data_IF_735725014996
#
_entry.id   IF_735725014996
#
_cell.length_a   1.000
_cell.length_b   1.000
_cell.length_c   1.000
_cell.angle_alpha   90.00
_cell.angle_beta   90.00
_cell.angle_gamma   90.00
#
_symmetry.space_group_name_H-M   'P 1'
#
loop_
_entity.id
_entity.type
_entity.pdbx_description
1 polymer ?
#
# COMPACT_ATOMS: atom_id res chain seq x y z
N UNK A 1 20.03 -34.12 -1.17
CA UNK A 1 19.44 -33.52 -2.21
C UNK A 1 18.99 -35.10 -2.76
N UNK A 2 20.04 -35.41 -3.63
CA UNK A 2 20.16 -36.57 -4.74
C UNK A 2 19.38 -37.72 -3.30
N UNK A 3 19.85 -37.77 -2.42
CA UNK A 3 19.28 -38.93 -1.45
C UNK A 3 17.62 -39.05 -1.01
N UNK A 4 17.28 -37.96 -1.68
CA UNK A 4 16.25 -37.27 -0.96
C UNK A 4 15.22 -36.84 -1.79
N UNK A 5 14.62 -37.32 -3.40
CA UNK A 5 13.90 -37.03 -4.14
C UNK A 5 12.51 -36.77 -3.94
N UNK A 6 11.95 -37.14 -2.81
CA UNK A 6 10.88 -37.11 -2.19
C UNK A 6 10.84 -35.77 -1.42
N UNK A 7 11.96 -34.79 -1.00
CA UNK A 7 11.55 -34.08 -0.64
C UNK A 7 12.01 -32.61 -1.20
N UNK A 8 10.93 -31.20 -1.63
CA UNK A 8 11.17 -30.17 -1.99
C UNK A 8 12.10 -29.32 -1.21
N UNK A 9 13.43 -28.55 -2.01
CA UNK A 9 13.85 -27.66 -1.45
C UNK A 9 14.05 -26.69 -2.02
N UNK A 10 13.49 -25.33 -0.71
CA UNK A 10 13.48 -24.38 -0.74
C UNK A 10 14.49 -23.47 -0.44
N UNK A 11 15.42 -22.66 -1.35
CA UNK A 11 16.21 -22.12 -0.99
C UNK A 11 16.34 -20.96 -0.87
N UNK A 12 16.44 -19.90 -0.25
CA UNK A 12 16.06 -18.10 0.00
C UNK A 12 17.34 -17.79 -0.16
N UNK A 13 17.75 -17.60 -1.29
CA UNK A 13 19.47 -16.76 -1.09
C UNK A 13 18.95 -14.75 -0.85
N UNK A 14 19.59 -14.55 0.36
CA UNK A 14 18.81 -13.31 1.13
C UNK A 14 19.75 -12.36 0.06
N UNK A 15 18.73 -11.28 -0.03
CA UNK A 15 19.22 -9.37 -0.70
C UNK A 15 19.40 -8.78 0.83
N UNK A 16 20.37 -8.26 0.87
CA UNK A 16 20.67 -7.08 2.08
C UNK A 16 20.17 -5.48 1.01
N UNK A 17 19.65 -4.93 2.22
CA UNK A 17 19.03 -3.70 2.00
C UNK A 17 19.82 -2.37 0.96
N UNK A 18 19.19 -1.49 0.71
CA UNK A 18 20.02 -0.60 -0.21
C UNK A 18 20.64 -0.13 0.21
N UNK A 19 20.36 0.21 1.66
CA UNK A 19 21.59 0.80 2.48
C UNK A 19 23.06 0.00 2.42
N UNK A 20 23.01 -1.36 2.47
CA UNK A 20 24.31 -2.25 2.49
C UNK A 20 24.37 -1.89 1.25
N UNK A 21 24.10 -2.12 0.16
CA UNK A 21 24.78 -2.42 -1.23
C UNK A 21 25.05 -0.89 -1.57
N UNK A 22 24.64 0.23 -1.39
CA UNK A 22 25.14 1.45 -1.47
C UNK A 22 26.76 1.98 -0.57
N UNK A 23 26.84 1.16 0.37
CA UNK A 23 27.56 1.09 1.45
C UNK A 23 29.01 0.22 0.77
N UNK A 24 28.67 -1.02 -0.51
CA UNK A 24 29.52 -1.87 -0.58
C UNK A 24 30.47 -1.38 -1.72
N UNK A 25 31.56 -1.96 -2.26
CA UNK A 25 32.55 -1.76 -3.45
C UNK A 25 31.17 -3.01 -4.72
N UNK A 26 31.95 -2.43 -5.93
CA UNK A 26 31.56 -2.47 -7.27
C UNK A 26 31.94 -4.48 -6.76
N UNK A 27 33.39 -4.67 -6.87
CA UNK A 27 33.32 -6.03 -6.58
C UNK A 27 33.36 -6.77 -5.53
N UNK A 28 32.66 -6.04 -4.31
CA UNK A 28 31.80 -6.83 -3.52
C UNK A 28 30.22 -7.36 -3.91
N UNK A 29 30.01 -6.39 -4.66
CA UNK A 29 28.47 -6.76 -5.35
C UNK A 29 28.77 -7.72 -6.01
N UNK A 30 29.63 -7.91 -7.16
CA UNK A 30 30.11 -9.10 -8.08
C UNK A 30 30.52 -10.08 -7.50
N UNK A 31 31.74 -10.45 -6.37
CA UNK A 31 31.70 -11.05 -5.79
C UNK A 31 30.13 -11.93 -5.34
N UNK A 32 29.10 -11.26 -4.24
CA UNK A 32 28.03 -11.63 -3.82
C UNK A 32 27.11 -12.65 -5.44
N UNK A 33 27.14 -11.52 -6.25
CA UNK A 33 26.27 -12.63 -7.26
C UNK A 33 27.30 -13.56 -8.17
N UNK A 34 28.08 -13.74 -8.20
CA UNK A 34 29.11 -14.73 -8.62
C UNK A 34 28.84 -16.10 -7.97
N UNK A 35 28.59 -15.66 -6.64
CA UNK A 35 28.54 -16.71 -5.41
C UNK A 35 27.36 -17.17 -5.78
N UNK A 36 26.33 -16.51 -5.91
CA UNK A 36 24.57 -16.64 -6.06
C UNK A 36 24.49 -17.41 -7.05
N UNK A 37 25.15 -16.81 -8.67
CA UNK A 37 25.08 -17.78 -10.06
C UNK A 37 25.92 -19.47 -9.82
N UNK A 38 26.68 -19.55 -9.09
CA UNK A 38 27.65 -20.43 -8.59
C UNK A 38 26.54 -21.52 -8.02
N UNK A 39 26.06 -21.13 -6.98
CA UNK A 39 25.27 -21.79 -6.10
C UNK A 39 23.90 -22.32 -7.22
N UNK A 40 23.23 -21.62 -7.80
CA UNK A 40 22.11 -21.97 -8.74
C UNK A 40 22.59 -22.52 -9.75
N UNK A 41 23.88 -22.46 -10.52
CA UNK A 41 24.53 -23.41 -11.70
C UNK A 41 24.38 -24.74 -10.83
N UNK A 42 25.15 -24.87 -9.50
CA UNK A 42 25.59 -25.70 -9.11
C UNK A 42 23.64 -26.59 -8.85
N UNK A 43 22.65 -26.36 -8.08
CA UNK A 43 21.54 -26.56 -7.59
C UNK A 43 20.52 -27.05 -9.14
N UNK A 44 20.96 -25.94 -9.96
CA UNK A 44 19.80 -26.48 -11.52
C UNK A 44 19.70 -27.73 -11.76
N UNK A 45 20.93 -28.73 -11.38
CA UNK A 45 21.19 -30.07 -11.46
C UNK A 45 19.89 -31.14 -10.75
N UNK A 46 19.65 -30.28 -10.03
CA UNK A 46 18.28 -31.47 -8.74
C UNK A 46 16.75 -30.42 -9.07
N UNK A 47 16.03 -31.52 -9.78
CA UNK A 47 14.78 -31.55 -10.45
C UNK A 47 13.99 -31.06 -8.70
N UNK A 48 14.08 -31.38 -7.79
CA UNK A 48 13.60 -30.60 -6.63
C UNK A 48 13.99 -30.34 -5.52
N UNK A 49 15.03 -29.42 -6.18
CA UNK A 49 15.57 -28.00 -5.89
C UNK A 49 14.74 -26.39 -6.61
N UNK A 50 14.49 -25.57 -5.72
CA UNK A 50 13.93 -24.45 -6.12
C UNK A 50 15.00 -22.90 -5.47
N UNK A 51 15.25 -22.18 -5.94
CA UNK A 51 15.90 -21.11 -5.53
C UNK A 51 15.58 -20.02 -5.80
N UNK A 52 15.53 -18.88 -5.11
CA UNK A 52 14.68 -17.77 -4.71
C UNK A 52 15.94 -16.53 -4.27
N UNK A 53 15.88 -15.40 -5.74
CA UNK A 53 16.86 -14.33 -5.01
C UNK A 53 15.49 -12.91 -5.35
N UNK A 54 15.14 -12.22 -3.99
CA UNK A 54 14.63 -11.08 -3.93
C UNK A 54 15.04 -10.09 -4.12
N UNK A 55 16.05 -9.93 -4.69
CA UNK A 55 17.52 -9.03 -4.85
C UNK A 55 17.20 -7.56 -5.47
N UNK A 56 16.26 -8.30 -6.48
CA UNK A 56 15.87 -7.47 -7.81
C UNK A 56 14.38 -6.53 -7.48
N UNK A 57 14.28 -6.34 -6.59
CA UNK A 57 12.52 -5.59 -5.60
C UNK A 57 12.95 -4.63 -4.83
N UNK A 58 12.17 -4.06 -5.87
CA UNK A 58 12.56 -2.06 -5.16
C UNK A 58 11.55 -2.28 -3.19
N UNK A 59 10.51 -2.99 -3.62
CA UNK A 59 9.63 -2.66 -2.80
C UNK A 59 10.26 -3.43 -1.27
N UNK A 60 11.24 -4.05 -1.55
CA UNK A 60 11.87 -4.95 -0.29
C UNK A 60 13.31 -4.11 -0.25
N UNK A 61 14.45 -4.02 -1.10
CA UNK A 61 15.52 -3.85 -0.61
C UNK A 61 15.77 -1.88 -0.65
N UNK A 62 14.67 -1.33 -0.77
CA UNK A 62 14.60 0.13 -1.26
C UNK A 62 14.09 0.45 0.46
N UNK A 63 13.05 -0.18 0.98
CA UNK A 63 12.53 0.00 2.05
C UNK A 63 13.00 -0.32 3.04
N UNK A 64 13.72 0.77 4.21
CA UNK A 64 14.90 0.22 5.10
C UNK A 64 13.40 -0.33 6.10
N UNK A 65 12.51 -0.19 6.47
CA UNK A 65 11.51 -0.49 7.19
C UNK A 65 11.42 -2.53 7.17
N UNK A 66 11.74 -2.38 6.32
CA UNK A 66 11.53 -3.88 6.16
C UNK A 66 13.01 -4.64 6.81
N UNK A 67 13.85 -4.20 7.10
CA UNK A 67 14.72 -4.86 7.74
C UNK A 67 15.03 -4.25 9.55
N UNK A 68 15.80 -5.16 9.96
CA UNK A 68 16.16 -5.05 11.73
C UNK A 68 17.44 -4.15 11.38
N UNK A 69 18.22 -4.27 10.67
CA UNK A 69 19.53 -3.87 10.41
C UNK A 69 19.83 -3.81 8.74
N UNK A 70 20.82 -3.91 8.23
CA UNK A 70 20.83 -3.27 6.61
C UNK A 70 21.00 -4.76 6.05
N UNK A 71 20.72 -5.95 6.84
CA UNK A 71 21.07 -7.05 6.41
C UNK A 71 20.10 -8.18 6.23
N UNK A 72 18.96 -8.42 7.82
CA UNK A 72 18.32 -9.28 8.34
C UNK A 72 17.31 -8.33 8.66
N UNK A 73 16.24 -9.23 7.76
CA UNK A 73 14.48 -8.76 7.38
C UNK A 73 13.63 -8.82 8.76
N UNK A 74 12.85 -7.87 9.22
CA UNK A 74 12.23 -7.84 10.17
C UNK A 74 11.29 -9.38 10.09
N UNK A 75 10.12 -9.34 11.26
CA UNK A 75 9.82 -10.80 11.16
C UNK A 75 8.57 -10.92 10.37
N UNK A 76 8.18 -9.69 10.00
CA UNK A 76 6.68 -9.30 9.12
C UNK A 76 7.00 -10.15 7.56
N UNK A 77 8.26 -9.28 7.05
CA UNK A 77 9.09 -9.76 6.28
C UNK A 77 9.11 -11.03 5.51
N UNK A 78 9.97 -11.15 6.80
CA UNK A 78 10.70 -12.54 6.77
C UNK A 78 9.59 -13.89 6.45
N UNK A 79 8.59 -13.35 7.31
CA UNK A 79 7.77 -14.21 6.90
C UNK A 79 6.85 -14.20 5.80
N UNK A 80 6.76 -13.25 5.19
CA UNK A 80 6.29 -12.72 4.10
C UNK A 80 7.08 -13.34 2.74
N UNK A 81 8.43 -13.41 3.03
CA UNK A 81 9.57 -14.13 2.35
C UNK A 81 9.21 -15.69 2.39
N UNK A 82 9.20 -16.35 3.06
CA UNK A 82 8.62 -17.90 3.02
C UNK A 82 7.31 -17.81 2.89
N UNK A 83 6.18 -17.45 2.51
CA UNK A 83 4.87 -17.26 2.21
C UNK A 83 5.47 -17.46 0.50
N UNK A 84 5.73 -16.45 0.04
CA UNK A 84 6.23 -15.71 -1.29
C UNK A 84 7.14 -17.01 -1.99
N UNK A 85 7.70 -17.43 -1.49
CA UNK A 85 9.02 -18.63 -1.53
C UNK A 85 8.19 -19.90 -2.00
N UNK A 86 7.10 -20.19 -1.11
CA UNK A 86 5.97 -21.51 -1.05
C UNK A 86 5.18 -21.31 -1.92
N UNK A 87 4.83 -20.23 -2.34
CA UNK A 87 3.21 -20.12 -3.15
C UNK A 87 3.04 -19.34 -4.52
N UNK A 88 4.14 -18.30 -4.49
CA UNK A 88 3.62 -17.89 -5.85
C UNK A 88 5.13 -17.51 -7.09
N UNK A 89 6.48 -18.72 -6.66
CA UNK A 89 6.75 -18.47 -7.80
C UNK A 89 8.02 -17.31 -8.02
N UNK A 90 7.22 -16.24 -7.46
CA UNK A 90 8.30 -15.27 -8.20
C UNK A 90 9.67 -14.88 -7.36
N UNK A 91 10.03 -14.35 -7.86
CA UNK A 91 11.77 -14.30 -7.48
C UNK A 91 12.75 -15.99 -7.47
N UNK A 92 12.33 -16.50 -8.81
CA UNK A 92 13.33 -17.70 -8.66
C UNK A 92 14.08 -17.21 -9.75
N UNK A 93 15.08 -17.83 -9.08
CA UNK A 93 16.49 -17.13 -9.81
C UNK A 93 16.70 -18.76 -10.33
N UNK A 94 17.40 -18.76 -11.82
CA UNK A 94 17.67 -19.69 -12.68
C UNK A 94 18.91 -19.72 -13.43
N UNK A 95 20.01 -20.76 -14.11
CA UNK A 95 20.64 -20.11 -14.85
C UNK A 95 20.09 -19.14 -15.99
N UNK A 96 19.34 -19.34 -16.22
CA UNK A 96 18.81 -18.40 -17.69
C UNK A 96 18.45 -17.03 -17.16
N UNK A 97 17.91 -16.77 -15.79
CA UNK A 97 17.58 -15.49 -15.98
C UNK A 97 18.81 -14.56 -14.67
N UNK A 98 19.92 -15.01 -14.33
CA UNK A 98 20.73 -14.88 -13.14
C UNK A 98 21.59 -13.79 -13.78
N UNK A 99 21.80 -13.65 -14.86
CA UNK A 99 22.52 -12.11 -15.32
C UNK A 99 21.28 -11.04 -15.60
N UNK A 100 20.36 -11.62 -15.63
CA UNK A 100 19.14 -10.49 -15.81
C UNK A 100 18.69 -9.80 -14.63
N UNK A 101 18.78 -10.56 -13.41
CA UNK A 101 18.75 -10.39 -12.14
C UNK A 101 19.90 -9.42 -11.43
N UNK A 102 20.95 -10.00 -11.71
CA UNK A 102 21.99 -8.90 -11.28
C UNK A 102 22.28 -7.53 -12.30
N UNK A 103 22.18 -7.42 -13.29
CA UNK A 103 21.88 -6.22 -14.12
C UNK A 103 20.63 -5.40 -13.24
N UNK A 104 19.73 -6.13 -13.11
CA UNK A 104 18.74 -5.24 -12.27
C UNK A 104 19.32 -4.17 -10.93
N UNK A 105 19.86 -5.72 -10.15
CA UNK A 105 20.12 -4.99 -9.02
C UNK A 105 21.41 -4.09 -9.04
N UNK A 106 21.94 -3.99 -10.15
CA UNK A 106 23.27 -3.17 -10.22
C UNK A 106 22.72 -1.86 -11.18
N UNK A 107 21.68 -1.68 -11.99
CA UNK A 107 21.12 -0.64 -12.10
C UNK A 107 20.29 0.20 -11.21
N UNK A 108 19.79 -0.83 -10.30
CA UNK A 108 19.08 0.02 -8.90
C UNK A 108 19.92 0.50 -8.04
N UNK A 109 20.99 0.01 -7.84
CA UNK A 109 22.38 0.92 -6.84
C UNK A 109 22.62 1.71 -7.56
N UNK A 110 22.95 1.41 -8.86
CA UNK A 110 23.51 2.83 -10.04
C UNK A 110 22.46 4.27 -9.81
N UNK A 111 21.72 3.81 -9.90
CA UNK A 111 20.43 5.00 -9.80
C UNK A 111 20.13 5.96 -8.71
N UNK A 112 20.13 4.80 -7.39
CA UNK A 112 20.18 5.27 -6.28
C UNK A 112 21.35 6.17 -5.81
N UNK A 113 22.58 5.71 -6.34
CA UNK A 113 23.87 6.27 -5.84
C UNK A 113 24.23 7.53 -7.35
N UNK A 114 23.74 8.03 -8.40
CA UNK A 114 23.67 8.96 -8.76
C UNK A 114 22.29 9.93 -8.88
N UNK A 115 21.38 9.37 -7.91
CA UNK A 115 20.24 10.66 -7.69
C UNK A 115 19.62 9.66 -6.55
N UNK A 116 20.23 10.03 -5.17
CA UNK A 116 19.65 9.76 -3.94
C UNK A 116 17.94 9.88 -3.69
N UNK A 117 17.04 9.17 -3.76
CA UNK A 117 15.53 9.12 -3.06
C UNK A 117 15.58 9.55 -1.92
N UNK A 118 15.33 10.84 -1.76
CA UNK A 118 15.32 12.03 -0.68
C UNK A 118 13.74 12.17 -0.03
N UNK A 119 13.06 11.43 0.68
CA UNK A 119 12.07 11.44 1.12
C UNK A 119 11.80 12.60 2.31
N UNK A 120 10.97 13.69 2.04
CA UNK A 120 10.34 14.43 3.32
C UNK A 120 10.70 13.61 4.47
N UNK A 121 10.92 14.48 5.69
CA UNK A 121 10.88 13.89 6.86
C UNK A 121 9.28 14.26 7.45
N UNK A 122 8.62 13.26 8.15
CA UNK A 122 6.95 13.77 8.50
C UNK A 122 7.03 13.04 9.72
N UNK A 123 8.06 12.75 10.56
CA UNK A 123 7.66 12.47 11.98
C UNK A 123 7.49 13.31 12.64
N UNK A 124 6.72 14.58 12.19
CA UNK A 124 6.16 15.42 13.29
C UNK A 124 4.44 15.32 12.68
N UNK A 125 4.21 14.15 11.79
CA UNK A 125 2.85 13.90 11.68
C UNK A 125 2.46 12.56 12.58
N UNK A 126 1.04 12.71 12.92
CA UNK A 126 0.53 11.39 13.48
C UNK A 126 -0.58 11.22 11.87
N UNK A 127 -0.92 9.81 11.59
CA UNK A 127 -1.53 10.33 9.90
C UNK A 127 -2.32 8.80 10.08
N UNK A 128 -3.49 9.17 10.36
CA UNK A 128 -4.77 8.42 10.55
C UNK A 128 -5.22 7.93 9.04
N UNK A 129 -5.29 6.62 8.59
CA UNK A 129 -5.61 6.16 7.10
C UNK A 129 -6.89 5.56 7.70
N UNK A 130 -8.25 6.47 6.83
CA UNK A 130 -9.28 5.71 6.08
C UNK A 130 -9.68 5.02 4.63
N UNK A 131 -9.82 3.81 4.76
CA UNK A 131 -9.86 3.52 3.29
C UNK A 131 -10.48 1.93 3.30
N UNK A 132 -10.73 1.25 1.79
CA UNK A 132 -11.23 0.18 1.62
C UNK A 132 -9.90 -0.94 1.50
N UNK A 133 -10.08 -2.02 1.08
CA UNK A 133 -9.26 -2.94 0.97
C UNK A 133 -8.07 -2.29 0.50
N UNK A 134 -7.80 -1.54 -0.53
CA UNK A 134 -6.48 -0.95 -1.25
C UNK A 134 -5.40 -0.23 0.33
N UNK A 135 -6.00 -0.38 1.19
CA UNK A 135 -5.48 0.46 2.35
C UNK A 135 -5.02 -0.73 3.43
N UNK A 136 -6.34 -1.07 3.63
CA UNK A 136 -6.49 -1.90 4.56
C UNK A 136 -6.47 -3.24 4.55
N UNK A 137 -6.18 -4.13 3.75
CA UNK A 137 -5.61 -5.48 3.70
C UNK A 137 -4.27 -5.89 3.65
N UNK A 138 -3.42 -5.02 3.89
CA UNK A 138 -2.08 -5.19 4.44
C UNK A 138 -1.55 -4.50 5.33
N UNK A 139 -0.50 -4.72 5.90
CA UNK A 139 0.09 -4.79 7.63
C UNK A 139 1.41 -4.75 7.53
N UNK A 140 1.64 -4.31 8.06
CA UNK A 140 3.79 -4.20 8.25
C UNK A 140 4.08 -2.95 7.38
N UNK A 141 5.35 -3.36 7.09
CA UNK A 141 6.40 -2.12 6.37
C UNK A 141 6.32 -2.32 4.81
N UNK A 142 5.10 -3.15 4.43
CA UNK A 142 5.04 -3.22 2.68
C UNK A 142 3.47 -3.18 2.39
N UNK A 143 2.86 -2.76 3.45
CA UNK A 143 1.47 -1.96 3.51
C UNK A 143 1.58 -0.44 3.11
N UNK A 144 0.91 0.10 2.54
CA UNK A 144 0.87 1.67 2.11
C UNK A 144 1.40 2.29 3.35
N UNK A 145 0.27 2.49 4.29
CA UNK A 145 0.88 2.95 5.92
C UNK A 145 2.35 2.91 6.33
N UNK A 146 2.35 1.50 6.15
CA UNK A 146 4.05 0.69 6.36
C UNK A 146 5.11 1.59 5.67
N UNK A 147 4.71 1.58 4.40
CA UNK A 147 5.96 2.58 3.37
C UNK A 147 6.09 4.45 3.64
N UNK A 148 4.54 4.49 3.92
CA UNK A 148 5.01 5.81 4.81
C UNK A 148 5.61 6.48 6.14
N UNK A 149 5.32 5.34 6.86
CA UNK A 149 6.01 5.39 8.27
C UNK A 149 7.94 5.27 8.27
N UNK A 150 8.11 4.09 7.09
CA UNK A 150 9.26 3.58 7.04
C UNK A 150 10.41 4.46 6.30
N UNK A 151 9.81 5.44 5.21
CA UNK A 151 10.60 6.30 4.47
C UNK A 151 10.14 7.73 4.90
N UNK A 152 9.22 7.92 5.63
CA UNK A 152 9.05 9.83 6.01
C UNK A 152 9.36 9.93 7.38
N UNK A 153 9.11 8.84 8.50
CA UNK A 153 9.23 8.52 9.79
C UNK A 153 7.88 8.84 10.50
N UNK A 154 7.05 9.77 9.86
CA UNK A 154 5.42 9.50 10.13
C UNK A 154 5.09 8.52 10.71
N UNK A 155 4.19 8.89 11.72
CA UNK A 155 3.91 7.60 12.83
C UNK A 155 1.89 7.32 12.55
N UNK A 156 2.21 6.37 11.72
CA UNK A 156 0.83 5.62 11.21
C UNK A 156 -0.35 4.84 11.81
N UNK A 157 -1.12 4.91 11.39
CA UNK A 157 -2.33 4.32 12.23
C UNK A 157 -3.33 3.95 10.83
N UNK A 158 -3.43 2.92 10.44
CA UNK A 158 -4.10 2.04 9.70
C UNK A 158 -6.10 1.68 10.16
N UNK A 159 -6.74 2.46 10.11
CA UNK A 159 -7.92 2.65 10.27
C UNK A 159 -9.21 2.47 9.14
N UNK A 160 -8.27 2.07 8.09
CA UNK A 160 -8.84 1.44 6.35
C UNK A 160 -9.67 -0.24 6.76
N UNK A 161 -10.44 -0.79 6.11
CA UNK A 161 -10.78 -1.83 5.99
C UNK A 161 -11.60 -2.46 4.65
N UNK A 162 -10.76 -3.74 4.57
CA UNK A 162 -11.25 -4.08 3.06
C UNK A 162 -12.79 -4.14 2.89
N UNK A 163 -13.13 -3.90 1.63
CA UNK A 163 -15.08 -4.47 1.78
C UNK A 163 -15.59 -3.02 1.53
N UNK A 164 -15.43 -2.23 2.43
CA UNK A 164 -15.60 -1.00 2.43
C UNK A 164 -16.37 0.08 1.67
N UNK A 165 -17.18 1.19 1.75
CA UNK A 165 -17.86 1.70 0.97
C UNK A 165 -17.46 3.32 1.65
N UNK A 166 -17.54 4.29 0.97
CA UNK A 166 -17.28 5.69 1.22
C UNK A 166 -19.10 5.54 1.85
N UNK A 167 -19.72 5.63 0.96
CA UNK A 167 -21.37 5.56 1.16
C UNK A 167 -21.65 4.85 1.84
N UNK A 168 -23.08 5.03 2.44
CA UNK A 168 -23.87 4.47 3.48
C UNK A 168 -24.52 3.35 3.07
N UNK A 169 -24.43 2.13 3.19
CA UNK A 169 -25.87 1.04 2.52
C UNK A 169 -27.00 1.31 4.15
N UNK A 170 -27.94 1.61 3.63
CA UNK A 170 -29.06 1.86 4.25
C UNK A 170 -29.98 0.17 4.89
N UNK A 171 -29.07 -0.35 4.72
CA UNK A 171 -29.50 -2.15 4.49
C UNK A 171 -28.55 -2.54 5.84
N UNK A 172 -27.84 -1.90 6.11
CA UNK A 172 -26.30 -2.78 7.10
C UNK A 172 -25.83 -1.54 7.64
N UNK A 173 -26.55 -1.44 8.85
CA UNK A 173 -25.75 -0.79 9.97
C UNK A 173 -25.44 -1.86 11.02
N UNK A 174 -24.21 -2.16 10.87
CA UNK A 174 -23.49 -2.53 11.71
C UNK A 174 -22.37 -1.42 12.35
N UNK A 175 -22.16 -1.27 13.43
CA UNK A 175 -21.15 -0.14 13.69
C UNK A 175 -19.58 -1.10 13.95
N UNK A 176 -20.12 -2.43 14.73
CA UNK A 176 -19.02 -3.48 14.85
C UNK A 176 -18.25 -3.52 13.28
N UNK A 177 -18.41 -3.36 12.38
CA UNK A 177 -17.62 -3.50 10.72
C UNK A 177 -16.98 -2.63 10.35
N UNK A 178 -17.34 -0.92 10.98
CA UNK A 178 -17.43 -0.04 10.56
C UNK A 178 -17.67 0.10 9.05
N UNK A 179 -18.42 -0.48 8.52
CA UNK A 179 -18.79 -0.99 6.83
C UNK A 179 -19.33 0.72 6.00
N UNK A 180 -18.55 1.56 6.39
CA UNK A 180 -18.57 2.90 5.82
C UNK A 180 -18.24 3.99 6.09
N UNK A 181 -16.98 4.97 5.58
CA UNK A 181 -16.63 5.93 5.78
C UNK A 181 -17.03 6.68 7.04
N UNK A 182 -18.15 7.09 6.88
CA UNK A 182 -19.32 7.78 8.05
C UNK A 182 -19.27 7.33 9.32
N UNK A 183 -19.37 5.73 9.07
CA UNK A 183 -19.47 5.24 10.36
C UNK A 183 -17.64 4.86 11.05
N UNK A 184 -16.76 4.25 10.15
CA UNK A 184 -15.47 4.75 10.42
C UNK A 184 -15.06 5.73 11.53
N UNK A 185 -15.30 7.47 10.74
CA UNK A 185 -15.46 8.28 11.02
C UNK A 185 -16.00 8.57 12.57
N UNK A 186 -16.87 8.18 12.65
CA UNK A 186 -17.82 8.39 14.40
C UNK A 186 -17.21 7.33 15.10
N UNK A 187 -17.05 6.55 14.85
CA UNK A 187 -16.05 5.30 15.79
C UNK A 187 -14.58 5.98 16.16
N UNK A 188 -14.04 6.49 15.46
CA UNK A 188 -12.64 6.95 15.36
C UNK A 188 -12.60 8.69 16.38
N UNK A 189 -13.77 9.09 15.93
CA UNK A 189 -14.28 10.51 16.93
C UNK A 189 -15.04 9.96 18.82
N UNK A 190 -15.92 8.69 18.49
CA UNK A 190 -15.70 8.07 19.69
C UNK A 190 -15.05 7.51 20.66
N UNK A 191 -13.66 7.76 20.13
CA UNK A 191 -12.43 6.82 20.80
C UNK A 191 -12.89 5.68 21.25
N UNK A 192 -13.76 4.97 20.72
CA UNK A 192 -13.69 3.71 21.63
C UNK A 192 -13.70 2.58 20.51
N UNK A 193 -12.62 1.34 20.47
CA UNK A 193 -12.57 0.74 19.89
C UNK A 193 -13.22 -1.01 20.29
N UNK A 194 -14.10 -0.82 21.14
CA UNK A 194 -14.86 -1.92 21.37
C UNK A 194 -15.50 -2.18 21.21
N UNK A 195 -16.36 -1.06 20.52
CA UNK A 195 -17.26 -1.41 19.53
C UNK A 195 -17.09 -1.82 18.34
N UNK A 196 -15.54 -2.53 17.91
CA UNK A 196 -15.30 -3.27 16.65
C UNK A 196 -14.92 -4.29 17.03
N UNK A 197 -14.93 -5.89 16.24
CA UNK A 197 -14.35 -6.97 16.43
C UNK A 197 -13.05 -6.68 16.90
N UNK A 198 -12.62 -7.74 17.40
CA UNK A 198 -11.37 -8.16 18.46
C UNK A 198 -10.32 -7.83 16.75
N UNK A 199 -11.04 -9.02 15.65
CA UNK A 199 -9.73 -9.28 14.59
C UNK A 199 -9.72 -8.19 13.47
N UNK A 200 -9.91 -6.79 13.62
CA UNK A 200 -10.07 -5.86 13.03
C UNK A 200 -8.51 -4.84 13.05
N UNK A 201 -8.16 -4.83 11.94
CA UNK A 201 -6.80 -3.91 11.53
C UNK A 201 -7.39 -2.65 12.12
N UNK A 202 -8.62 -1.98 12.02
CA UNK A 202 -9.16 -0.66 12.42
C UNK A 202 -9.25 -0.75 14.07
N UNK A 203 -9.39 -1.95 14.89
CA UNK A 203 -9.41 -1.71 15.82
C UNK A 203 -7.60 -1.88 16.51
N UNK A 204 -7.08 -2.43 16.59
CA UNK A 204 -5.61 -2.63 16.49
C UNK A 204 -4.79 -1.27 16.20
N UNK A 205 -5.07 -0.51 15.85
CA UNK A 205 -4.64 0.70 14.64
C UNK A 205 -5.15 1.84 15.87
N UNK A 206 -6.42 1.62 16.07
CA UNK A 206 -7.19 2.61 16.62
C UNK A 206 -6.79 2.64 18.63
N UNK A 207 -6.65 1.32 18.93
CA UNK A 207 -6.47 1.20 20.42
C UNK A 207 -4.63 1.72 20.17
N UNK A 208 -3.89 1.64 19.41
CA UNK A 208 -2.37 1.94 19.19
C UNK A 208 -2.51 3.66 18.97
N UNK A 209 -3.11 4.17 18.35
CA UNK A 209 -3.60 5.71 18.75
C UNK A 209 -3.63 5.98 19.93
N UNK A 210 -5.05 5.25 20.46
CA UNK A 210 -5.29 5.97 21.75
C UNK A 210 -4.40 5.91 22.76
N UNK A 211 -2.81 5.50 23.01
CA UNK A 211 -2.04 4.29 23.62
C UNK A 211 -0.86 5.40 23.21
N UNK A 212 -0.76 5.97 22.09
CA UNK A 212 0.24 6.52 21.94
C UNK A 212 0.53 8.49 22.29
N UNK A 213 1.57 8.86 22.79
CA UNK A 213 1.75 10.23 22.71
C UNK A 213 2.07 11.11 21.80
N UNK A 214 0.98 11.72 21.63
CA UNK A 214 1.23 12.73 20.05
C UNK A 214 1.19 14.15 20.79
N UNK A 215 2.45 14.04 21.21
CA UNK A 215 2.71 15.19 21.96
C UNK A 215 4.11 15.83 20.73
N UNK A 216 3.70 17.24 20.53
CA UNK A 216 4.37 17.84 19.38
C UNK A 216 4.18 17.33 17.70
N UNK A 217 3.22 16.14 17.47
CA UNK A 217 2.70 15.73 16.72
C UNK A 217 1.54 16.39 15.93
N UNK A 218 1.38 17.44 14.74
CA UNK A 218 0.21 17.02 14.24
C UNK A 218 -0.89 15.87 13.27
N UNK A 219 -1.80 15.87 13.77
CA UNK A 219 -3.02 15.15 13.17
C UNK A 219 -3.10 15.24 11.80
N UNK A 220 -3.23 14.15 11.00
CA UNK A 220 -3.54 14.15 9.78
C UNK A 220 -4.21 13.16 9.21
N UNK A 221 -5.15 13.18 8.19
CA UNK A 221 -5.92 11.98 7.72
C UNK A 221 -5.62 11.78 6.09
N UNK A 222 -5.49 10.49 6.01
CA UNK A 222 -5.60 10.01 4.72
C UNK A 222 -6.93 9.28 4.34
N UNK A 223 -7.41 9.79 3.27
CA UNK A 223 -9.08 9.27 2.81
C UNK A 223 -8.58 8.82 1.31
N UNK A 224 -9.19 7.22 1.50
CA UNK A 224 -9.07 6.95 -0.15
C UNK A 224 -10.02 5.58 -0.23
N UNK A 225 -11.24 5.98 -0.83
CA UNK A 225 -12.21 5.29 -0.84
C UNK A 225 -12.85 5.35 -2.61
N UNK A 226 -14.01 4.52 -2.86
CA UNK A 226 -14.55 4.78 -4.39
C UNK A 226 -14.64 3.16 -5.21
N UNK A 227 -13.36 2.48 -5.11
CA UNK A 227 -13.29 0.87 -5.41
C UNK A 227 -14.92 0.55 -5.33
N UNK A 228 -14.93 0.51 -3.98
CA UNK A 228 -16.84 -0.85 -3.56
C UNK A 228 -17.53 0.50 -4.17
N UNK A 229 -17.36 1.81 -3.79
CA UNK A 229 -18.89 2.17 -4.16
C UNK A 229 -19.44 2.39 -5.35
N UNK A 230 -18.09 2.20 -6.60
CA UNK A 230 -18.14 1.89 -8.05
C UNK A 230 -18.72 0.43 -8.08
N UNK A 231 -18.31 -0.54 -7.29
CA UNK A 231 -19.00 -2.09 -7.56
C UNK A 231 -20.09 -2.08 -7.52
N UNK A 232 -20.82 -1.64 -6.12
CA UNK A 232 -21.62 -1.49 -5.49
C UNK A 232 -22.77 -0.92 -6.45
N UNK A 233 -22.13 0.31 -7.04
CA UNK A 233 -23.60 1.04 -8.00
C UNK A 233 -23.94 2.04 -7.09
N UNK A 234 -23.07 2.47 -6.32
CA UNK A 234 -23.82 3.83 -5.41
C UNK A 234 -23.82 4.78 -6.58
N UNK A 235 -24.74 5.35 -6.27
CA UNK A 235 -24.66 7.31 -6.94
C UNK A 235 -23.57 7.75 -6.61
N UNK A 236 -22.85 8.53 -7.56
CA UNK A 236 -21.73 9.40 -7.26
C UNK A 236 -21.97 10.36 -6.62
N UNK A 237 -23.31 11.37 -6.72
CA UNK A 237 -23.73 12.75 -5.93
C UNK A 237 -25.36 12.37 -5.79
N UNK A 238 -25.74 13.15 -4.91
CA UNK A 238 -27.27 13.85 -5.02
C UNK A 238 -27.33 15.51 -5.31
N UNK A 239 -28.22 15.79 -6.23
CA UNK A 239 -28.53 16.48 -7.31
C UNK A 239 -28.54 17.77 -6.17
N UNK A 240 -29.93 17.04 -5.57
CA UNK A 240 -30.20 18.21 -4.69
C UNK A 240 -29.83 18.38 -2.80
N UNK A 241 -29.14 16.92 -2.65
CA UNK A 241 -28.66 16.84 -1.36
C UNK A 241 -26.85 16.69 -0.93
N UNK A 242 -26.21 17.70 -0.85
CA UNK A 242 -25.09 17.31 -1.10
C UNK A 242 -24.12 16.53 -0.34
N UNK A 243 -25.01 16.69 0.96
CA UNK A 243 -24.67 15.99 2.50
C UNK A 243 -25.81 14.19 2.33
N UNK A 244 -26.12 13.80 1.32
CA UNK A 244 -26.69 12.52 1.11
C UNK A 244 -25.83 11.42 1.84
N UNK A 245 -25.58 10.57 2.81
CA UNK A 245 -24.33 9.99 2.79
C UNK A 245 -24.70 8.25 2.24
N UNK A 246 -26.49 8.14 1.82
CA UNK A 246 -25.88 7.15 0.50
C UNK A 246 -25.45 7.22 -1.15
N UNK A 247 -25.00 8.38 -1.21
CA UNK A 247 -23.94 8.90 -2.01
C UNK A 247 -22.61 8.45 -1.81
N UNK A 248 -21.62 8.33 -2.93
CA UNK A 248 -20.43 8.72 -2.75
C UNK A 248 -19.57 9.89 -2.31
N UNK A 249 -20.06 11.09 -2.94
CA UNK A 249 -19.78 12.30 -2.51
C UNK A 249 -20.07 12.93 -1.23
N UNK A 250 -21.65 12.69 -1.20
CA UNK A 250 -22.11 13.12 -0.07
C UNK A 250 -21.64 12.60 1.54
N UNK A 251 -21.49 11.38 1.24
CA UNK A 251 -20.53 10.28 2.36
C UNK A 251 -18.93 10.88 2.56
N UNK A 252 -18.45 11.56 1.67
CA UNK A 252 -16.98 12.06 1.74
C UNK A 252 -17.17 13.33 2.37
N UNK A 253 -18.34 14.70 1.75
CA UNK A 253 -18.68 15.57 2.83
C UNK A 253 -18.70 15.58 3.87
N UNK A 254 -19.51 14.63 4.29
CA UNK A 254 -20.21 14.36 5.60
C UNK A 254 -19.02 13.93 6.82
N UNK A 255 -18.02 12.57 6.15
CA UNK A 255 -17.04 12.65 7.28
C UNK A 255 -15.90 13.20 7.17
N UNK A 256 -15.49 14.27 6.25
CA UNK A 256 -14.72 15.46 6.18
C UNK A 256 -15.03 16.94 6.51
N UNK A 257 -15.96 16.75 6.76
CA UNK A 257 -16.91 17.92 7.71
C UNK A 257 -16.83 17.49 9.28
N UNK A 258 -17.23 16.43 9.40
CA UNK A 258 -16.97 15.93 10.71
C UNK A 258 -15.24 16.05 11.40
N UNK A 259 -14.74 15.31 10.89
CA UNK A 259 -13.19 15.74 11.13
C UNK A 259 -12.78 17.01 11.24
N UNK A 260 -12.98 17.77 10.56
CA UNK A 260 -12.79 19.34 10.77
C UNK A 260 -13.54 20.24 11.29
N UNK A 261 -14.70 19.71 12.05
CA UNK A 261 -15.35 20.14 13.08
C UNK A 261 -14.93 19.70 14.31
N UNK A 262 -14.01 18.25 14.67
CA UNK A 262 -13.77 17.68 15.44
C UNK A 262 -12.13 18.27 15.73
N UNK A 263 -11.40 18.32 14.87
CA UNK A 263 -9.77 18.59 15.05
C UNK A 263 -9.50 19.80 13.58
N UNK A 264 -9.97 21.06 13.91
CA UNK A 264 -10.16 22.08 12.94
C UNK A 264 -8.58 22.49 12.79
N UNK A 265 -7.41 21.74 13.13
CA UNK A 265 -6.27 22.07 13.08
C UNK A 265 -5.11 20.94 12.10
N UNK A 266 -5.95 19.52 12.00
CA UNK A 266 -5.61 18.57 11.21
C UNK A 266 -5.25 18.39 9.60
N UNK A 267 -4.08 18.14 9.47
CA UNK A 267 -4.43 18.17 7.63
C UNK A 267 -5.26 16.50 7.38
N UNK A 268 -5.80 16.93 6.33
CA UNK A 268 -6.75 15.91 6.11
C UNK A 268 -5.94 16.23 3.96
N UNK A 269 -6.05 14.77 3.80
CA UNK A 269 -5.64 14.66 2.37
C UNK A 269 -6.84 13.41 1.88
N UNK A 270 -7.66 13.96 0.71
CA UNK A 270 -8.46 12.84 0.18
C UNK A 270 -7.54 12.59 -0.82
N UNK A 271 -7.50 10.90 -1.20
CA UNK A 271 -6.92 10.59 -2.17
C UNK A 271 -7.81 9.66 -2.88
N UNK A 272 -7.52 9.85 -4.35
CA UNK A 272 -8.51 9.31 -5.26
C UNK A 272 -8.87 7.47 -5.59
N UNK A 273 -9.74 6.67 -5.94
CA UNK A 273 -9.59 5.04 -6.18
C UNK A 273 -8.23 4.84 -7.17
N UNK A 274 -7.77 3.63 -7.14
CA UNK A 274 -6.32 3.34 -8.09
C UNK A 274 -6.99 3.29 -9.37
N UNK A 275 -5.78 2.84 -10.55
CA UNK A 275 -6.45 2.55 -11.56
C UNK A 275 -6.88 0.82 -11.18
N UNK A 276 -7.49 -0.03 -11.98
CA UNK A 276 -8.02 -1.06 -12.18
C UNK A 276 -8.12 -1.04 -13.27
N UNK A 277 -7.93 -2.84 -13.92
CA UNK A 277 -7.91 -3.22 -15.18
C UNK A 277 -9.08 -3.91 -15.78
N UNK A 278 -10.35 -3.79 -14.61
CA UNK A 278 -11.13 -4.41 -14.51
C UNK A 278 -12.52 -4.22 -15.88
N UNK A 279 -11.62 -3.74 -17.15
CA UNK A 279 -12.56 -3.76 -18.43
C UNK A 279 -12.01 -4.46 -19.40
N UNK A 280 -13.62 -4.65 -19.94
CA UNK A 280 -13.65 -5.53 -21.11
C UNK A 280 -13.27 -4.67 -22.52
N UNK A 281 -12.34 -5.66 -22.80
CA UNK A 281 -11.98 -4.79 -24.50
C UNK A 281 -11.54 -3.74 -24.17
N UNK A 282 -11.05 -2.77 -23.34
CA UNK A 282 -10.34 -1.93 -23.33
C UNK A 282 -11.22 -0.76 -23.11
N UNK A 283 -12.24 -0.88 -22.80
CA UNK A 283 -13.35 -0.06 -22.89
C UNK A 283 -13.79 0.29 -20.87
N UNK A 284 -13.52 0.96 -19.96
CA UNK A 284 -14.17 1.13 -18.70
C UNK A 284 -15.79 0.41 -18.72
N UNK A 285 -15.64 -0.88 -17.85
CA UNK A 285 -16.88 -1.52 -17.09
C UNK A 285 -17.70 -0.31 -16.52
N UNK A 286 -18.84 -0.09 -16.43
CA UNK A 286 -20.14 0.67 -15.50
C UNK A 286 -20.07 -0.51 -14.50
N UNK A 287 -20.12 0.56 -12.66
CA UNK A 287 -20.74 -0.31 -12.26
C UNK A 287 -22.00 -0.35 -12.11
N UNK A 288 -22.88 -1.19 -11.38
CA UNK A 288 -24.23 -0.83 -10.90
C UNK A 288 -25.24 0.17 -11.32
N UNK A 289 -24.99 1.50 -10.59
CA UNK A 289 -25.43 2.48 -11.29
C UNK A 289 -25.07 3.10 -12.38
N UNK A 290 -24.41 2.26 -13.34
CA UNK A 290 -24.00 2.84 -14.42
C UNK A 290 -23.35 3.96 -15.19
N UNK A 291 -22.17 4.30 -13.28
CA UNK A 291 -21.14 5.51 -13.47
C UNK A 291 -19.82 4.26 -14.15
N UNK A 292 -19.02 5.30 -14.96
CA UNK A 292 -17.68 4.68 -14.75
C UNK A 292 -16.79 5.19 -13.56
N UNK A 293 -15.68 4.66 -13.19
CA UNK A 293 -15.15 4.69 -11.97
C UNK A 293 -14.03 6.31 -12.28
N UNK A 294 -14.21 6.63 -13.28
CA UNK A 294 -13.31 7.98 -13.31
C UNK A 294 -14.32 9.19 -12.80
N UNK A 295 -15.70 8.82 -13.06
CA UNK A 295 -16.65 9.31 -12.54
C UNK A 295 -16.62 9.41 -10.63
N UNK A 296 -15.97 8.56 -10.46
CA UNK A 296 -15.70 8.98 -8.70
C UNK A 296 -14.56 9.60 -8.47
N UNK A 297 -13.42 9.28 -9.44
CA UNK A 297 -12.39 10.33 -9.29
C UNK A 297 -12.82 12.17 -8.91
N UNK A 298 -13.67 11.99 -10.17
CA UNK A 298 -13.46 13.46 -10.37
C UNK A 298 -14.66 13.84 -9.55
N UNK A 299 -15.88 12.98 -8.68
CA UNK A 299 -16.44 13.33 -7.75
C UNK A 299 -15.84 13.59 -5.99
N UNK A 300 -14.74 12.82 -6.45
CA UNK A 300 -13.32 12.71 -5.32
C UNK A 300 -12.88 14.50 -5.03
N UNK A 301 -12.37 14.57 -6.86
CA UNK A 301 -11.62 15.51 -6.74
C UNK A 301 -12.80 17.29 -6.36
N UNK A 302 -13.72 16.88 -6.93
CA UNK A 302 -14.99 18.10 -6.69
C UNK A 302 -15.21 17.92 -5.11
N UNK A 303 -15.38 17.73 -4.79
CA UNK A 303 -15.07 17.15 -2.90
C UNK A 303 -14.28 17.96 -2.17
N UNK A 304 -12.97 17.45 -2.63
CA UNK A 304 -11.95 17.63 -2.03
C UNK A 304 -11.90 19.84 -2.37
N UNK A 305 -12.59 19.87 -3.34
CA UNK A 305 -12.29 21.28 -3.60
C UNK A 305 -13.04 21.94 -3.07
N UNK A 306 -14.49 21.71 -2.64
CA UNK A 306 -15.45 22.32 -1.94
C UNK A 306 -15.19 22.32 -0.52
N UNK A 307 -14.80 21.53 0.08
CA UNK A 307 -14.31 21.09 1.38
C UNK A 307 -13.02 21.64 1.77
N UNK A 308 -12.50 22.33 0.72
CA UNK A 308 -10.74 23.13 0.67
C UNK A 308 -9.65 22.05 1.50
N UNK A 309 -9.78 20.89 1.20
CA UNK A 309 -9.06 19.57 1.46
C UNK A 309 -7.99 19.18 0.13
N UNK A 310 -6.71 19.29 0.90
CA UNK A 310 -5.78 18.37 -0.53
C UNK A 310 -6.39 17.13 -0.88
N UNK A 311 -5.96 17.24 -2.77
CA UNK A 311 -6.50 15.99 -2.80
C UNK A 311 -5.25 15.37 -3.98
N UNK A 312 -5.23 13.79 -3.93
CA UNK A 312 -4.49 13.28 -4.64
C UNK A 312 -5.19 12.63 -5.96
N UNK A 313 -4.79 12.43 -6.86
CA UNK A 313 -5.56 11.82 -8.24
C UNK A 313 -4.71 10.74 -8.40
N UNK A 314 -4.59 9.35 -7.56
CA UNK A 314 -4.18 8.17 -7.21
C UNK A 314 -3.89 7.59 -8.73
N UNK A 315 -5.54 7.78 -9.61
CA UNK A 315 -6.01 7.17 -10.57
C UNK A 315 -5.10 7.30 -11.78
N UNK A 316 -4.95 8.96 -11.89
CA UNK A 316 -3.98 9.24 -13.39
C UNK A 316 -2.49 8.92 -13.07
N UNK A 317 -2.44 10.09 -11.43
CA UNK A 317 -0.66 10.51 -11.32
C UNK A 317 0.04 9.17 -10.71
N UNK A 318 -0.69 8.02 -10.15
CA UNK A 318 0.58 6.97 -9.74
C UNK A 318 0.92 6.18 -10.79
N UNK A 319 0.47 6.59 -12.14
CA UNK A 319 1.65 5.98 -13.37
C UNK A 319 1.39 4.19 -13.82
N UNK A 320 0.31 4.13 -12.99
CA UNK A 320 -0.72 2.44 -13.41
C UNK A 320 -1.34 3.21 -14.39
N UNK A 321 -1.15 2.44 -15.46
CA UNK A 321 -1.81 2.03 -16.55
C UNK A 321 -2.42 0.71 -17.36
N UNK A 322 -2.99 0.76 -18.28
CA UNK A 322 -3.19 -0.31 -19.18
C UNK A 322 -1.96 -1.40 -19.83
N UNK A 323 -0.83 -0.78 -19.62
CA UNK A 323 0.57 -1.24 -20.68
C UNK A 323 1.23 -1.87 -19.38
N UNK A 324 1.23 -1.58 -18.00
CA UNK A 324 2.30 -1.50 -17.08
C UNK A 324 1.55 -2.19 -15.54
N UNK A 325 0.36 -2.52 -15.81
CA UNK A 325 -0.73 -2.68 -14.56
C UNK A 325 -0.06 -4.19 -14.09
N UNK A 326 -0.01 -5.14 -14.87
CA UNK A 326 0.89 -6.33 -14.50
C UNK A 326 1.82 -5.73 -13.30
N UNK A 327 2.70 -5.13 -13.68
CA UNK A 327 3.70 -4.64 -12.66
C UNK A 327 3.21 -4.49 -11.21
N UNK A 328 2.23 -3.89 -11.21
CA UNK A 328 1.62 -3.06 -10.00
C UNK A 328 0.42 -3.75 -9.51
N UNK A 329 -0.34 -4.27 -10.24
CA UNK A 329 -1.39 -5.34 -9.71
C UNK A 329 -1.36 -6.67 -9.35
N UNK A 330 -1.82 -6.56 -7.90
CA UNK A 330 -1.81 -8.14 -7.68
C UNK A 330 -3.36 -9.41 -8.18
N UNK A 331 -3.94 -8.58 -9.06
CA UNK A 331 -5.60 -8.92 -9.36
C UNK A 331 -6.02 -7.69 -10.06
N UNK A 332 -7.22 -7.67 -10.50
CA UNK A 332 -7.71 -6.79 -11.18
C UNK A 332 -7.87 -5.32 -10.71
N UNK A 333 -8.18 -5.47 -9.44
CA UNK A 333 -8.06 -4.49 -9.03
C UNK A 333 -7.08 -3.52 -7.33
N UNK A 334 -6.18 -4.99 -6.68
CA UNK A 334 -5.33 -4.61 -5.66
C UNK A 334 -4.18 -4.75 -6.03
N UNK A 335 -3.68 -3.77 -5.91
CA UNK A 335 -1.83 -3.17 -5.61
C UNK A 335 -1.10 -4.44 -5.15
N UNK A 336 -0.08 -4.75 -5.67
CA UNK A 336 0.73 -5.51 -5.37
C UNK A 336 1.77 -5.53 -4.54
N UNK A 337 3.21 -5.44 -4.39
CA UNK A 337 4.07 -4.96 -3.53
C UNK A 337 4.71 -3.98 -3.88
N UNK A 338 5.02 -3.99 -5.10
CA UNK A 338 5.68 -2.79 -6.07
C UNK A 338 4.61 -1.37 -5.80
N UNK A 339 3.28 -1.80 -6.32
CA UNK A 339 2.10 -0.89 -5.96
C UNK A 339 1.80 -0.16 -5.00
N UNK A 340 1.78 -0.86 -4.34
CA UNK A 340 1.87 -0.30 -2.60
C UNK A 340 3.21 0.62 -2.52
N UNK A 341 4.41 0.10 -2.57
CA UNK A 341 5.53 0.88 -2.81
C UNK A 341 5.19 2.05 -3.01
N UNK A 342 4.77 2.25 -4.32
CA UNK A 342 4.57 3.42 -5.39
C UNK A 342 3.60 3.94 -4.98
N UNK A 343 2.73 3.92 -4.36
CA UNK A 343 1.30 4.61 -3.63
C UNK A 343 1.68 5.41 -2.42
N UNK A 344 2.39 4.53 -1.42
CA UNK A 344 3.16 5.09 0.10
C UNK A 344 4.30 6.42 -0.48
N UNK A 345 4.31 5.75 -1.70
CA UNK A 345 6.12 7.10 -1.75
C UNK A 345 5.33 8.46 -2.16
N UNK A 346 4.47 8.01 -3.16
CA UNK A 346 3.40 9.32 -4.00
C UNK A 346 2.72 9.56 -2.67
N UNK A 347 1.99 9.43 -1.75
CA UNK A 347 1.63 9.88 -0.21
C UNK A 347 2.30 10.73 0.24
N UNK A 348 3.58 10.48 0.79
CA UNK A 348 4.70 10.90 1.07
C UNK A 348 5.12 12.74 0.64
N UNK A 349 5.01 12.45 -0.69
CA UNK A 349 5.16 13.65 -1.20
C UNK A 349 4.13 14.65 -1.47
N UNK A 350 2.75 13.67 -1.68
CA UNK A 350 1.73 14.46 -1.18
C UNK A 350 1.05 15.09 -0.07
N UNK A 351 1.47 14.73 1.23
CA UNK A 351 1.55 14.79 2.32
C UNK A 351 2.47 16.36 2.63
N UNK A 352 3.89 15.89 2.03
CA UNK A 352 4.71 17.10 2.61
C UNK A 352 4.32 18.50 1.31
N UNK A 353 3.65 18.20 0.38
CA UNK A 353 3.17 19.64 -0.52
C UNK A 353 1.84 19.78 0.47
N UNK A 354 0.96 19.50 0.98
CA UNK A 354 -0.09 19.71 2.05
C UNK A 354 -0.03 20.86 3.39
N UNK A 355 1.31 20.52 3.88
CA UNK A 355 1.52 21.16 5.28
C UNK A 355 1.40 22.56 5.58
#
# INVERSE_FOLDING_TARGET
MEAHPEVSFEILYPAPSMQYWLAQTDETRTLWMTTCKSLVSTLNGYSNVTMYFPGATHWLINNPGNYLDDLHYNDTVAQKLIMFTFCDGAMVITPGNADTLESMLNDMVSEEKEAPTVYPDLSDLSVVFFGDSVIGNYTGSFSIPGVVNGFSGAHVYNCAQGGTTASKDPATDDPAAAMNFVMAVDTFLKQDPTVLREDTVYRTSLEAYLNDDHHGRRLCFVINYGLNDYFSGYAVDHPEDPYDTVTYCGALRTGIRSLQEAYPDALILLAAPNYITFFENGTELHGEAGSTLTAYVQGAADVADQMGVPFYDTYHRLGVTADNAADYLADAVHLNEEGRFLFGTALITALDHSR
#
